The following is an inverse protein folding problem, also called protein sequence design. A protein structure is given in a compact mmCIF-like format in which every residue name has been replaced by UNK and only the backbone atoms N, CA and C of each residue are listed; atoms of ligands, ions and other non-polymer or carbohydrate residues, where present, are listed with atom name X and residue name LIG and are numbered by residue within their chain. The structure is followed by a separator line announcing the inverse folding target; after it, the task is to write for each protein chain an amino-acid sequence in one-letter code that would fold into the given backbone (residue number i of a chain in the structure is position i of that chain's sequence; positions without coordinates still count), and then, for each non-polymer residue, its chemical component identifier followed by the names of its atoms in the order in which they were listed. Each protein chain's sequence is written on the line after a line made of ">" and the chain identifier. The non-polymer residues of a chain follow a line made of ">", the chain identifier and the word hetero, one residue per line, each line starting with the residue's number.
data_IF_389175193915
#
_entry.id   IF_389175193915
#
_cell.length_a   1.000
_cell.length_b   1.000
_cell.length_c   1.000
_cell.angle_alpha   90.00
_cell.angle_beta   90.00
_cell.angle_gamma   90.00
#
_symmetry.space_group_name_H-M   'P 1'
#
loop_
_entity.id
_entity.type
_entity.pdbx_description
1 polymer ?
#
# COMPACT_ATOMS: atom_id res chain seq x y z
N UNK A 1 -6.44 -4.89 13.35
CA UNK A 1 -5.08 -5.27 12.60
C UNK A 1 -4.06 -5.56 13.07
N UNK A 2 -4.27 -6.51 14.15
CA UNK A 2 -3.09 -7.06 15.48
C UNK A 2 -1.93 -7.26 14.91
N UNK A 3 -1.51 -7.91 14.18
CA UNK A 3 -0.71 -8.52 13.52
C UNK A 3 0.35 -7.44 12.94
N UNK A 4 -0.06 -6.29 12.79
CA UNK A 4 0.59 -4.80 12.09
C UNK A 4 1.18 -4.09 13.46
N UNK A 5 2.24 -3.80 12.94
CA UNK A 5 2.85 -2.95 14.13
C UNK A 5 2.23 -1.79 14.15
N UNK A 6 1.82 -1.47 15.77
CA UNK A 6 1.35 0.29 15.69
C UNK A 6 1.93 1.63 15.02
N UNK A 7 2.95 1.67 15.20
CA UNK A 7 4.09 2.41 14.27
C UNK A 7 3.78 2.44 12.36
N UNK A 8 3.35 1.36 12.11
CA UNK A 8 3.05 1.10 10.55
C UNK A 8 2.02 1.32 10.05
N UNK A 9 0.73 1.79 11.54
CA UNK A 9 -0.76 2.01 11.21
C UNK A 9 -0.70 3.33 11.26
N UNK A 10 0.30 3.92 12.47
CA UNK A 10 0.01 5.78 12.59
C UNK A 10 1.18 5.74 11.13
N UNK A 11 1.99 5.81 10.55
CA UNK A 11 2.13 6.01 9.68
C UNK A 11 1.38 5.93 8.34
N UNK A 12 0.70 5.09 8.53
CA UNK A 12 -0.58 5.10 7.36
C UNK A 12 -1.45 6.26 7.66
N UNK A 13 -1.84 6.17 8.38
CA UNK A 13 -3.20 7.12 8.81
C UNK A 13 -2.08 8.86 9.10
N UNK A 14 -0.96 9.16 9.78
CA UNK A 14 -0.49 10.09 8.92
C UNK A 14 0.18 10.43 7.57
N UNK A 15 -0.40 9.74 6.80
CA UNK A 15 -0.12 9.74 5.40
C UNK A 15 1.69 9.72 5.42
N UNK A 16 2.78 9.53 6.20
CA UNK A 16 3.71 9.40 5.60
C UNK A 16 4.34 7.95 5.18
N UNK A 17 3.45 7.05 5.83
CA UNK A 17 4.02 5.55 4.85
C UNK A 17 4.23 5.73 3.68
N UNK A 18 5.19 4.87 3.26
CA UNK A 18 6.08 5.09 1.75
C UNK A 18 5.62 3.86 0.65
N UNK A 19 5.62 4.30 -0.41
CA UNK A 19 5.00 2.57 -1.32
C UNK A 19 5.94 1.73 -1.43
N UNK A 20 7.26 2.31 -1.08
CA UNK A 20 8.12 0.82 -0.99
C UNK A 20 8.27 -0.09 0.12
N UNK A 21 7.26 0.43 1.22
CA UNK A 21 6.98 -0.31 2.42
C UNK A 21 5.85 -1.03 2.33
N UNK A 22 5.07 -1.03 1.28
CA UNK A 22 4.26 -1.78 1.47
C UNK A 22 3.96 -3.14 1.55
N UNK A 23 5.40 -3.92 1.34
CA UNK A 23 5.89 -4.96 1.73
C UNK A 23 5.79 -5.99 3.21
N UNK A 24 5.77 -4.73 4.19
CA UNK A 24 5.67 -4.70 5.37
C UNK A 24 4.11 -5.07 5.76
N UNK A 25 2.85 -4.51 4.84
CA UNK A 25 1.55 -5.21 5.20
C UNK A 25 1.43 -6.34 4.55
N UNK A 26 2.03 -7.41 3.70
CA UNK A 26 2.38 -8.52 3.45
C UNK A 26 2.39 -9.37 4.41
N UNK A 27 1.34 -10.31 4.50
CA UNK A 27 1.27 -11.33 6.45
C UNK A 27 2.38 -12.53 5.64
N UNK A 28 2.58 -13.17 4.48
CA UNK A 28 3.29 -13.78 3.65
C UNK A 28 5.21 -13.41 4.18
N UNK A 29 5.24 -12.01 4.14
CA UNK A 29 6.24 -11.94 4.38
C UNK A 29 6.64 -11.31 5.70
N UNK A 30 5.48 -11.12 6.46
CA UNK A 30 5.85 -11.08 7.68
C UNK A 30 5.80 -12.46 8.82
N UNK A 31 5.03 -13.81 7.82
CA UNK A 31 5.42 -14.89 8.81
C UNK A 31 6.56 -15.78 8.17
N UNK A 32 7.12 -15.17 7.59
CA UNK A 32 8.91 -15.12 6.96
C UNK A 32 9.30 -14.60 7.50
N UNK A 33 9.53 -13.57 8.36
CA UNK A 33 9.82 -12.12 9.42
C UNK A 33 9.94 -13.34 10.82
N UNK A 34 9.07 -13.57 10.89
CA UNK A 34 8.89 -13.96 12.55
C UNK A 34 9.35 -15.61 12.60
N UNK A 35 9.62 -16.27 11.65
CA UNK A 35 10.25 -17.42 11.40
C UNK A 35 12.50 -17.11 11.28
N UNK A 36 12.30 -16.21 10.97
CA UNK A 36 13.36 -15.51 10.92
C UNK A 36 14.45 -15.36 11.83
N UNK A 37 15.69 -15.59 12.96
CA UNK A 37 15.91 -15.13 14.17
C UNK A 37 16.52 -13.70 14.05
N UNK A 38 16.53 -13.04 13.13
CA UNK A 38 16.84 -11.43 12.73
C UNK A 38 15.57 -10.78 12.30
N UNK A 39 14.49 -11.14 12.17
CA UNK A 39 13.04 -10.40 12.20
C UNK A 39 13.33 -9.77 10.29
N UNK A 40 12.63 -9.01 10.50
CA UNK A 40 11.84 -8.10 8.81
C UNK A 40 12.87 -7.64 8.49
N UNK A 41 13.89 -6.86 9.18
CA UNK A 41 15.14 -5.89 8.65
C UNK A 41 15.96 -6.99 7.60
N UNK A 42 16.41 -8.32 8.68
CA UNK A 42 17.47 -9.08 8.60
C UNK A 42 16.93 -10.05 7.06
N UNK A 43 16.06 -10.31 7.27
CA UNK A 43 14.93 -10.96 5.78
C UNK A 43 15.30 -9.92 4.47
N UNK A 44 15.41 -8.39 4.86
CA UNK A 44 15.48 -7.52 3.65
C UNK A 44 16.54 -7.06 3.21
N UNK A 45 17.98 -7.54 4.31
CA UNK A 45 19.01 -7.00 4.00
C UNK A 45 19.74 -8.55 3.34
N UNK A 46 18.88 -9.77 3.89
CA UNK A 46 19.82 -10.65 2.96
C UNK A 46 18.81 -11.26 1.63
N UNK A 47 17.71 -10.68 1.11
CA UNK A 47 17.69 -11.16 -0.33
C UNK A 47 17.64 -10.10 -0.91
N UNK A 48 18.65 -9.13 -0.69
CA UNK A 48 18.69 -7.80 -1.95
C UNK A 48 18.00 -6.92 -1.77
N UNK A 49 18.32 -6.18 -2.54
CA UNK A 49 17.68 -4.33 -2.84
C UNK A 49 16.45 -4.91 -4.18
N UNK A 50 16.81 -6.22 -4.31
CA UNK A 50 15.95 -6.53 -6.06
C UNK A 50 14.33 -7.25 -5.69
N UNK A 51 13.95 -6.97 -6.65
CA UNK A 51 12.10 -6.88 -6.27
C UNK A 51 11.60 -7.35 -5.19
N UNK A 52 10.82 -5.57 -4.71
CA UNK A 52 10.10 -5.98 -3.62
C UNK A 52 8.47 -6.31 -3.93
N UNK A 53 8.05 -6.10 -5.45
CA UNK A 53 7.42 -6.32 -5.89
C UNK A 53 7.26 -7.68 -6.73
N UNK A 54 7.78 -8.44 -6.73
CA UNK A 54 7.93 -9.29 -8.35
C UNK A 54 6.92 -9.51 -9.12
N UNK A 55 5.69 -9.42 -8.84
CA UNK A 55 4.24 -9.86 -9.26
C UNK A 55 3.21 -8.64 -9.20
N UNK A 56 2.09 -8.61 -9.94
CA UNK A 56 1.25 -8.29 -9.57
C UNK A 56 0.63 -8.23 -7.91
N UNK A 57 0.05 -9.75 -7.88
CA UNK A 57 -0.10 -10.14 -6.80
C UNK A 57 0.52 -9.83 -5.46
N UNK A 58 2.11 -9.83 -5.61
CA UNK A 58 2.58 -8.90 -4.50
C UNK A 58 2.50 -7.60 -4.16
N UNK A 59 1.89 -7.16 -5.26
CA UNK A 59 1.23 -5.60 -4.61
C UNK A 59 0.35 -5.08 -4.47
N UNK A 60 -0.87 -6.09 -4.79
CA UNK A 60 -2.33 -5.91 -4.46
C UNK A 60 -2.62 -6.30 -2.90
N UNK A 61 -2.02 -7.74 -2.37
CA UNK A 61 -2.43 -7.99 -1.33
C UNK A 61 -2.43 -6.51 -0.28
N UNK A 62 -0.93 -6.55 -0.04
CA UNK A 62 -0.51 -5.45 0.73
C UNK A 62 -1.00 -3.84 0.69
N UNK A 63 -1.17 -3.46 -0.79
CA UNK A 63 -2.22 -2.90 -1.33
C UNK A 63 -3.72 -1.95 -1.24
N UNK A 64 -4.41 -3.33 -0.84
CA UNK A 64 -5.30 -3.80 -0.45
C UNK A 64 -5.57 -3.58 1.48
N UNK A 65 -4.78 -4.38 1.73
CA UNK A 65 -4.59 -4.06 3.54
C UNK A 65 -4.33 -2.53 3.71
N UNK A 66 -2.92 -1.91 2.90
CA UNK A 66 -3.15 -0.45 3.04
C UNK A 66 -4.42 0.64 3.24
N UNK A 67 -5.16 0.25 2.05
CA UNK A 67 -6.32 0.47 2.01
C UNK A 67 -7.34 0.31 3.01
N UNK A 68 -7.87 -0.71 3.13
CA UNK A 68 -8.44 -1.33 4.92
C UNK A 68 -8.11 -0.45 6.10
N UNK A 69 -6.77 -0.57 5.84
CA UNK A 69 -6.67 0.75 7.48
C UNK A 69 -7.51 2.24 7.19
N UNK A 70 -6.84 2.75 6.03
CA UNK A 70 -6.87 4.36 5.60
C UNK A 70 -8.62 4.42 6.47
N UNK A 71 -9.39 2.77 5.39
CA UNK A 71 -10.65 3.51 5.28
C UNK A 71 -10.97 2.54 7.12
N UNK A 72 -10.78 2.37 7.57
CA UNK A 72 -10.84 2.20 9.71
C UNK A 72 -10.79 2.93 9.83
N UNK A 73 -10.08 3.91 9.80
CA UNK A 73 -9.24 5.15 10.67
C UNK A 73 -10.20 6.06 10.02
N UNK A 74 -10.64 6.16 8.91
CA UNK A 74 -11.50 7.17 8.33
C UNK A 74 -12.82 6.63 9.19
N UNK A 75 -13.51 5.51 9.14
CA UNK A 75 -14.87 5.32 9.88
C UNK A 75 -14.19 5.76 11.45
N UNK A 76 -13.41 5.61 12.37
CA UNK A 76 -12.91 5.21 13.62
C UNK A 76 -12.64 7.23 13.87
N UNK A 77 -12.24 7.83 12.96
CA UNK A 77 -12.57 9.28 13.18
C UNK A 77 -13.28 9.82 13.05
N UNK A 78 -14.40 9.12 12.46
CA UNK A 78 -16.00 10.24 12.43
C UNK A 78 -15.84 10.76 11.01
N UNK A 79 -15.05 10.17 10.18
CA UNK A 79 -14.80 10.74 8.52
C UNK A 79 -15.23 9.53 8.11
N UNK A 80 -16.49 9.13 7.96
CA UNK A 80 -17.42 7.77 7.29
C UNK A 80 -17.23 8.10 5.85
N UNK A 81 -17.57 9.84 5.16
CA UNK A 81 -17.61 9.79 3.92
C UNK A 81 -16.42 10.11 3.24
N UNK A 82 -15.20 10.03 3.92
CA UNK A 82 -13.91 10.24 3.56
C UNK A 82 -13.46 8.83 3.26
N UNK A 83 -14.31 8.04 4.24
CA UNK A 83 -14.14 6.15 4.37
C UNK A 83 -14.68 5.89 2.94
N UNK A 84 -15.89 6.39 2.80
CA UNK A 84 -16.58 5.85 1.45
C UNK A 84 -15.19 6.43 -0.03
N UNK A 85 -14.91 7.98 -0.13
CA UNK A 85 -14.22 8.29 -1.16
C UNK A 85 -13.22 7.22 -1.06
N UNK A 86 -12.48 6.95 -0.03
CA UNK A 86 -11.59 5.45 -0.44
C UNK A 86 -11.77 4.82 -0.53
N UNK A 87 -12.83 3.84 -0.29
CA UNK A 87 -13.32 2.77 -0.53
C UNK A 87 -13.30 2.76 -2.26
N UNK A 88 -14.39 3.71 -2.92
CA UNK A 88 -14.39 4.02 -4.09
C UNK A 88 -13.46 4.21 -4.71
N UNK A 89 -12.45 4.76 -4.13
CA UNK A 89 -11.63 5.35 -5.31
C UNK A 89 -10.08 4.15 -5.33
N UNK A 90 -10.06 3.63 -4.46
CA UNK A 90 -9.15 2.25 -3.96
C UNK A 90 -9.56 1.52 -4.77
N UNK A 91 -10.87 0.86 -5.21
CA UNK A 91 -11.34 -0.42 -6.26
C UNK A 91 -11.10 0.28 -7.36
N UNK A 92 -11.29 1.17 -8.00
CA UNK A 92 -11.13 1.96 -9.16
C UNK A 92 -9.23 1.94 -9.43
N UNK A 93 -8.84 2.05 -8.24
CA UNK A 93 -7.16 2.14 -8.80
C UNK A 93 -6.64 0.67 -8.62
N UNK A 94 -7.37 -0.09 -8.36
CA UNK A 94 -7.35 -1.67 -7.87
C UNK A 94 -7.61 -2.15 -9.28
N UNK A 95 -8.54 -1.85 -9.91
CA UNK A 95 -9.00 -2.20 -11.27
C UNK A 95 -7.78 -2.08 -12.73
N UNK A 96 -7.45 -0.57 -12.06
CA UNK A 96 -6.76 0.32 -13.17
C UNK A 96 -5.46 -0.37 -13.31
N UNK A 97 -4.89 -0.58 -12.07
CA UNK A 97 -3.40 -1.37 -11.84
C UNK A 97 -3.66 -2.46 -12.82
N UNK A 98 -4.47 -3.17 -12.10
CA UNK A 98 -4.69 -4.92 -12.90
C UNK A 98 -4.68 -4.53 -14.47
N UNK A 99 -5.62 -3.81 -14.92
CA UNK A 99 -5.00 -3.24 -16.56
C UNK A 99 -3.97 -3.28 -17.31
N UNK A 100 -3.07 -2.26 -16.02
CA UNK A 100 -1.94 -1.87 -17.03
C UNK A 100 -0.90 -3.12 -16.95
N UNK A 101 -1.17 -4.03 -15.91
CA UNK A 101 -0.45 -4.88 -15.86
C UNK A 101 -0.59 -6.18 -16.72
N UNK A 102 -1.96 -6.50 -17.89
CA UNK A 102 -2.29 -6.72 -18.44
C UNK A 102 -1.68 -6.55 -19.91
N UNK A 103 -1.75 -5.22 -19.98
CA UNK A 103 -1.15 -3.83 -21.26
C UNK A 103 0.08 -3.76 -21.28
N UNK A 104 1.10 -3.73 -19.87
CA UNK A 104 2.63 -3.43 -20.05
C UNK A 104 3.33 -4.18 -19.33
N UNK A 105 4.62 -3.65 -19.62
CA UNK A 105 5.81 -4.46 -18.31
C UNK A 105 5.64 -4.16 -16.95
N UNK A 106 5.80 -5.23 -16.17
CA UNK A 106 5.50 -4.89 -15.08
C UNK A 106 6.52 -4.15 -14.28
N UNK A 107 7.52 -3.84 -14.85
CA UNK A 107 8.29 -3.04 -14.32
C UNK A 107 8.15 -1.14 -14.50
N UNK A 108 7.74 -1.51 -15.53
CA UNK A 108 6.61 0.12 -15.71
C UNK A 108 5.02 0.49 -14.97
N UNK A 109 4.64 -0.63 -14.89
CA UNK A 109 3.45 -0.64 -14.08
C UNK A 109 3.93 -0.43 -12.55
N UNK A 110 4.89 -0.87 -12.24
CA UNK A 110 5.71 -1.20 -11.09
C UNK A 110 5.84 0.91 -10.71
N UNK A 111 6.19 1.05 -11.34
CA UNK A 111 7.51 2.67 -11.81
C UNK A 111 6.17 3.55 -11.72
N UNK A 112 5.36 3.30 -12.51
CA UNK A 112 4.08 3.91 -12.35
C UNK A 112 3.22 4.22 -10.93
N UNK A 113 3.33 2.89 -10.17
CA UNK A 113 2.55 2.60 -9.01
C UNK A 113 3.09 3.38 -8.04
N UNK A 114 4.30 3.20 -7.68
CA UNK A 114 5.46 4.05 -6.61
C UNK A 114 5.67 6.02 -7.17
N UNK A 115 5.37 6.04 -8.02
CA UNK A 115 5.10 7.77 -8.62
C UNK A 115 4.09 8.42 -8.29
N UNK A 116 2.90 7.52 -8.78
CA UNK A 116 1.30 7.20 -8.70
C UNK A 116 0.94 7.92 -6.69
N UNK A 117 1.81 6.52 -6.30
CA UNK A 117 0.90 6.36 -4.99
C UNK A 117 1.81 7.87 -4.27
N UNK A 118 3.20 7.95 -4.24
CA UNK A 118 3.70 9.19 -3.79
C UNK A 118 2.91 10.56 -3.69
N UNK A 119 2.18 10.06 -5.04
CA UNK A 119 1.56 11.79 -5.36
C UNK A 119 0.69 11.21 -4.68
N UNK A 120 -0.38 10.57 -4.60
CA UNK A 120 -1.92 10.26 -3.72
C UNK A 120 -1.47 10.59 -2.70
N UNK A 121 -0.18 10.08 -2.04
CA UNK A 121 0.22 10.61 -0.15
C UNK A 121 0.04 11.84 0.03
N UNK A 122 1.39 12.51 -1.00
CA UNK A 122 1.01 14.06 -0.75
C UNK A 122 -0.17 14.87 -0.51
N UNK A 123 -1.25 14.22 -1.64
CA UNK A 123 -2.55 15.07 -1.44
C UNK A 123 -3.52 14.67 -0.53
N UNK A 124 -3.42 13.42 0.32
CA UNK A 124 -4.29 12.65 1.00
C UNK A 124 -3.53 13.76 2.61
N UNK A 125 -1.89 13.90 2.67
CA UNK A 125 -1.38 14.58 3.49
C UNK A 125 -2.36 16.42 3.27
N UNK A 126 -3.41 16.71 2.46
CA UNK A 126 -3.61 18.03 2.15
C UNK A 126 -5.00 17.60 2.38
N UNK A 127 -5.45 17.23 3.02
CA UNK A 127 -6.94 16.35 2.92
C UNK A 127 -7.54 16.25 1.76
N UNK A 128 -6.84 15.42 0.47
CA UNK A 128 -7.79 15.60 -0.63
C UNK A 128 -7.48 14.17 -0.78
N UNK A 129 -8.72 13.63 -0.56
CA UNK A 129 -9.27 12.14 -0.56
C UNK A 129 -9.65 11.71 -2.14
N UNK A 130 -9.91 12.51 -2.75
CA UNK A 130 -10.79 11.38 -3.78
C UNK A 130 -9.85 11.62 -5.50
N UNK A 131 -8.77 11.71 -4.82
CA UNK A 131 -8.15 11.47 -6.25
C UNK A 131 -7.72 10.05 -6.52
N UNK A 132 -7.51 9.05 -5.59
CA UNK A 132 -7.31 7.57 -5.57
C UNK A 132 -7.81 7.16 -7.08
N UNK A 133 -9.24 7.53 -7.20
CA UNK A 133 -10.03 6.76 -8.64
C UNK A 133 -9.15 8.04 -9.89
N UNK A 134 -8.52 9.29 -9.95
CA UNK A 134 -8.54 9.33 -11.15
C UNK A 134 -7.04 9.39 -11.27
N UNK A 135 -6.95 8.73 -12.68
CA UNK A 135 -5.93 7.65 -13.56
C UNK A 135 -5.30 8.99 -14.50
N UNK A 136 -4.25 9.52 -14.26
CA UNK A 136 -3.55 10.30 -15.14
C UNK A 136 -3.49 9.71 -16.72
#
# INVERSE_FOLDING_TARGET
>A
FDQIDERVILEITRHEFRPYNLHKLDKRVRDRADRSEGGLDALLVSSGSAKEYPTLDSLLVPLQTFFSILIEYARISGSGDVGCILARGSLAYLAHITELACKYKWSAVLSYHMSYHAKRRQEMKKGRYNCWGATD
#
